data_IF_966758996480
#
_entry.id   IF_966758996480
#
_cell.length_a   1.000
_cell.length_b   1.000
_cell.length_c   1.000
_cell.angle_alpha   90.00
_cell.angle_beta   90.00
_cell.angle_gamma   90.00
#
_symmetry.space_group_name_H-M   'P 1'
#
loop_
_entity.id
_entity.type
_entity.pdbx_description
1 polymer ?
#
# COMPACT_ATOMS: atom_id res chain seq x y z
N UNK A 1 31.20 -3.67 -8.94
CA UNK A 1 29.49 -4.11 -8.68
C UNK A 1 28.93 -3.96 -7.43
N UNK A 2 28.56 -2.94 -6.61
CA UNK A 2 27.87 -3.16 -5.21
C UNK A 2 26.74 -4.00 -5.00
N UNK A 3 26.07 -4.04 -6.11
CA UNK A 3 24.92 -5.21 -6.05
C UNK A 3 23.60 -3.82 -6.15
N UNK A 4 24.16 -2.59 -6.10
CA UNK A 4 23.36 -1.97 -6.52
C UNK A 4 22.49 -1.84 -8.16
N UNK A 5 20.62 -2.11 -8.46
CA UNK A 5 20.68 -1.85 -10.13
C UNK A 5 20.63 -0.25 -10.40
N UNK A 6 21.56 -0.17 -11.10
CA UNK A 6 21.57 1.00 -12.32
C UNK A 6 20.76 1.04 -13.30
N UNK A 7 20.31 -0.08 -13.93
CA UNK A 7 19.17 0.02 -15.22
C UNK A 7 17.98 -1.65 -14.79
N UNK A 8 17.18 -1.35 -15.66
CA UNK A 8 16.56 -2.49 -16.36
C UNK A 8 15.99 -2.39 -17.46
N UNK A 9 16.51 -3.65 -18.36
CA UNK A 9 15.94 -3.79 -19.50
C UNK A 9 14.74 -4.87 -19.40
N UNK A 10 13.58 -3.98 -19.73
CA UNK A 10 12.41 -4.31 -20.23
C UNK A 10 11.95 -4.86 -21.29
N UNK A 11 11.18 -5.79 -21.30
CA UNK A 11 10.08 -6.18 -22.77
C UNK A 11 8.68 -5.93 -22.55
N UNK A 12 8.30 -5.81 -23.04
CA UNK A 12 6.35 -5.62 -23.30
C UNK A 12 6.21 -7.18 -24.41
N UNK A 13 4.94 -7.54 -23.29
CA UNK A 13 4.98 -9.18 -23.82
C UNK A 13 3.35 -9.04 -24.24
N UNK A 14 2.77 -9.35 -25.33
CA UNK A 14 1.89 -8.76 -25.97
C UNK A 14 0.52 -10.18 -25.19
N UNK A 15 -0.84 -9.97 -24.81
CA UNK A 15 -1.85 -10.54 -24.47
C UNK A 15 -1.36 -11.47 -23.17
N UNK A 16 -0.34 -10.36 -22.47
CA UNK A 16 -0.25 -11.03 -21.24
C UNK A 16 -0.93 -9.94 -20.09
N UNK A 17 -2.19 -9.75 -20.41
CA UNK A 17 -3.26 -9.02 -19.51
C UNK A 17 -3.78 -9.98 -18.18
N UNK A 18 -3.83 -9.36 -16.96
CA UNK A 18 -4.04 -10.41 -15.93
C UNK A 18 -5.69 -10.93 -15.79
N UNK A 19 -5.88 -11.97 -15.83
CA UNK A 19 -7.49 -12.41 -16.33
C UNK A 19 -7.60 -12.71 -17.96
N UNK A 20 -6.31 -12.67 -18.76
CA UNK A 20 -7.00 -12.73 -20.19
C UNK A 20 -5.72 -13.21 -20.54
N UNK A 21 -4.81 -13.63 -19.65
CA UNK A 21 -3.39 -13.66 -20.49
C UNK A 21 -3.29 -15.01 -21.81
N UNK A 22 -2.85 -14.73 -22.27
CA UNK A 22 -2.95 -16.04 -23.52
C UNK A 22 -1.20 -16.08 -23.64
N UNK A 23 -0.27 -15.29 -23.34
CA UNK A 23 0.86 -15.36 -23.46
C UNK A 23 1.66 -16.49 -23.15
N UNK A 24 0.99 -17.43 -22.71
CA UNK A 24 2.05 -18.91 -22.34
C UNK A 24 3.36 -18.63 -21.25
N UNK A 25 3.60 -17.33 -21.17
CA UNK A 25 4.90 -16.95 -20.39
C UNK A 25 4.41 -17.08 -18.83
N UNK A 26 5.12 -17.92 -18.35
CA UNK A 26 5.28 -18.22 -16.88
C UNK A 26 6.22 -17.42 -15.52
N UNK A 27 5.91 -16.76 -15.24
CA UNK A 27 6.29 -15.83 -14.23
C UNK A 27 6.70 -15.82 -12.58
N UNK A 28 7.45 -15.84 -11.90
CA UNK A 28 7.60 -16.01 -10.51
C UNK A 28 7.43 -15.39 -9.72
N UNK A 29 6.74 -13.63 -10.21
CA UNK A 29 6.45 -12.92 -9.59
C UNK A 29 5.73 -12.04 -10.70
N UNK A 30 4.48 -10.99 -9.68
CA UNK A 30 4.04 -9.80 -10.09
C UNK A 30 3.95 -8.30 -9.54
N UNK A 31 4.53 -7.41 -9.98
CA UNK A 31 4.85 -6.03 -9.51
C UNK A 31 3.75 -5.53 -10.09
N UNK A 32 3.38 -4.10 -9.28
CA UNK A 32 2.76 -3.38 -9.63
C UNK A 32 3.89 -2.23 -10.24
N UNK A 33 3.47 -0.80 -10.89
CA UNK A 33 4.53 0.06 -11.47
C UNK A 33 3.60 1.44 -11.36
N UNK A 34 3.79 2.45 -11.65
CA UNK A 34 3.44 3.50 -11.95
C UNK A 34 4.46 4.36 -13.19
N UNK A 35 4.25 5.52 -13.81
CA UNK A 35 4.75 6.03 -14.81
C UNK A 35 4.98 7.01 -13.78
N UNK A 36 6.95 7.47 -13.65
CA UNK A 36 7.71 8.33 -13.23
C UNK A 36 7.27 9.53 -13.43
N UNK A 37 6.92 9.72 -15.08
CA UNK A 37 6.94 11.08 -15.16
C UNK A 37 5.51 11.64 -14.95
N UNK A 38 4.26 10.84 -14.71
CA UNK A 38 3.29 11.25 -14.61
C UNK A 38 2.52 11.12 -13.38
N UNK A 39 2.91 10.11 -12.35
CA UNK A 39 2.64 9.70 -10.80
C UNK A 39 2.66 10.92 -10.42
N UNK A 40 1.96 10.70 -8.95
CA UNK A 40 1.78 11.73 -8.11
C UNK A 40 2.07 11.24 -7.03
N UNK A 41 2.77 12.09 -5.75
CA UNK A 41 2.99 12.03 -4.57
C UNK A 41 1.52 12.00 -3.61
N UNK A 42 1.04 10.79 -2.87
CA UNK A 42 0.38 10.28 -2.01
C UNK A 42 0.97 10.14 -0.73
N UNK A 43 0.13 10.62 0.40
CA UNK A 43 0.99 10.51 1.71
C UNK A 43 -0.21 9.06 2.52
N UNK A 44 0.05 8.44 2.66
CA UNK A 44 -0.50 6.67 2.93
C UNK A 44 -0.03 6.18 4.51
N UNK A 45 -1.46 6.44 5.10
CA UNK A 45 -1.36 5.87 6.46
C UNK A 45 -1.93 4.53 6.48
N UNK A 46 -0.80 3.97 7.19
CA UNK A 46 -0.93 2.63 7.44
C UNK A 46 -1.17 2.43 9.20
N UNK A 47 -2.38 1.97 9.10
CA UNK A 47 -2.67 1.25 10.23
C UNK A 47 -2.63 -0.29 11.06
N UNK A 48 -1.98 0.00 12.43
CA UNK A 48 -2.21 -1.17 13.01
C UNK A 48 -2.81 -1.10 14.39
N UNK A 49 -2.43 -2.13 15.14
CA UNK A 49 -3.29 -2.19 16.65
C UNK A 49 -2.97 -1.01 17.51
N UNK A 50 -4.06 -0.32 18.37
CA UNK A 50 -3.48 0.75 19.00
C UNK A 50 -2.70 0.36 20.12
N UNK A 51 -3.04 -1.45 20.86
CA UNK A 51 -3.02 -1.93 21.76
C UNK A 51 -1.86 -2.88 21.65
N UNK A 52 -0.87 -2.78 22.18
CA UNK A 52 0.49 -4.31 22.60
C UNK A 52 -0.40 -5.25 23.20
N UNK A 53 -0.80 -6.13 22.42
CA UNK A 53 -1.35 -7.36 23.11
C UNK A 53 -0.67 -8.28 23.75
N UNK A 54 1.21 -8.08 23.86
CA UNK A 54 1.79 -8.58 25.01
C UNK A 54 2.29 -8.03 26.28
N UNK A 55 1.23 -7.85 26.63
CA UNK A 55 1.39 -6.42 27.85
C UNK A 55 0.07 -7.78 28.61
N UNK A 56 0.02 -8.55 29.72
CA UNK A 56 -0.93 -9.10 30.27
C UNK A 56 -1.24 -7.70 31.70
N UNK A 57 -2.60 -7.91 31.71
CA UNK A 57 -3.58 -7.21 32.17
C UNK A 57 -3.14 -6.64 33.78
N UNK A 58 -2.07 -6.15 34.36
CA UNK A 58 -2.05 -5.54 35.19
C UNK A 58 -0.83 -4.39 34.50
N UNK A 59 -0.71 -3.98 33.39
CA UNK A 59 0.01 -3.10 33.57
C UNK A 59 -1.22 -1.47 33.32
N UNK A 60 -0.46 -0.67 33.60
CA UNK A 60 -1.08 0.91 33.61
C UNK A 60 -1.30 1.08 31.84
N UNK A 61 -2.73 1.29 31.36
CA UNK A 61 -3.05 1.77 30.45
C UNK A 61 -2.38 2.10 29.00
N UNK A 62 -1.36 3.49 29.86
CA UNK A 62 -0.82 4.31 28.88
C UNK A 62 0.37 3.19 28.42
N UNK A 63 1.19 2.45 29.40
CA UNK A 63 1.86 1.63 29.36
C UNK A 63 1.64 0.49 27.40
N UNK A 64 0.10 -0.02 27.70
CA UNK A 64 -0.05 -0.87 26.49
C UNK A 64 -0.28 -0.10 25.05
N UNK A 65 -0.54 1.18 25.13
CA UNK A 65 -0.27 1.83 23.81
C UNK A 65 1.15 1.57 22.77
N UNK A 66 0.75 1.77 21.40
CA UNK A 66 1.67 0.97 20.32
C UNK A 66 2.03 2.45 19.66
N UNK A 67 2.78 2.64 19.56
CA UNK A 67 3.72 4.12 19.14
C UNK A 67 3.42 3.85 17.89
N UNK A 68 3.86 2.39 17.46
CA UNK A 68 4.25 2.27 15.85
C UNK A 68 2.33 2.31 15.00
N UNK A 69 1.03 2.34 15.82
CA UNK A 69 0.03 2.11 15.54
C UNK A 69 -0.25 2.54 14.01
N UNK A 70 0.28 3.62 13.78
CA UNK A 70 0.03 4.57 12.84
C UNK A 70 1.26 4.82 12.29
N UNK A 71 1.52 4.63 10.69
CA UNK A 71 3.02 4.64 10.37
C UNK A 71 2.56 5.17 8.69
N UNK A 72 3.31 6.60 8.54
CA UNK A 72 2.84 7.43 7.12
C UNK A 72 4.00 7.26 6.61
N UNK A 73 3.47 7.02 5.40
CA UNK A 73 4.90 6.79 4.23
C UNK A 73 4.16 7.68 2.61
N UNK A 74 5.12 7.72 2.10
CA UNK A 74 4.97 8.60 0.75
C UNK A 74 4.84 7.41 -0.33
N UNK A 75 3.94 7.48 -1.01
CA UNK A 75 3.62 6.51 -2.17
C UNK A 75 3.52 7.40 -3.49
N UNK A 76 3.96 6.50 -4.58
CA UNK A 76 3.64 7.10 -5.57
C UNK A 76 2.32 6.72 -6.54
N UNK A 77 1.12 6.89 -6.83
CA UNK A 77 0.03 7.00 -7.46
C UNK A 77 -0.27 7.38 -9.00
N UNK A 78 -1.05 6.56 -9.29
CA UNK A 78 -1.12 7.13 -10.79
C UNK A 78 -2.10 8.35 -10.70
N UNK A 79 -1.52 9.37 -11.88
CA UNK A 79 -2.71 10.90 -11.56
C UNK A 79 -3.63 10.53 -11.66
N UNK A 80 -4.58 9.52 -11.80
CA UNK A 80 -6.35 9.81 -12.42
C UNK A 80 -6.76 9.68 -10.81
N UNK A 81 -5.74 9.34 -9.68
CA UNK A 81 -6.45 9.10 -8.66
C UNK A 81 -6.85 10.94 -8.05
N UNK A 82 -5.76 11.83 -8.58
CA UNK A 82 -6.27 13.43 -8.53
C UNK A 82 -7.94 13.69 -8.70
N UNK A 83 -9.15 12.79 -9.43
CA UNK A 83 -10.24 12.78 -9.51
C UNK A 83 -11.04 12.10 -8.43
N UNK A 84 -10.10 11.82 -7.47
CA UNK A 84 -10.86 10.93 -6.53
C UNK A 84 -11.38 11.90 -5.07
N UNK A 85 -12.98 10.81 -4.98
CA UNK A 85 -13.33 11.75 -3.73
C UNK A 85 -13.08 11.52 -2.61
N UNK A 86 -13.21 12.08 -1.94
CA UNK A 86 -13.02 11.89 -0.09
C UNK A 86 -14.04 10.98 0.23
N UNK A 87 -13.66 9.40 0.91
CA UNK A 87 -14.06 8.35 0.90
C UNK A 87 -14.20 7.28 -0.54
N UNK A 88 -14.00 7.30 -1.35
CA UNK A 88 -13.42 6.52 -2.13
C UNK A 88 -12.72 5.67 -2.17
N UNK A 89 -13.11 4.65 -2.37
CA UNK A 89 -12.41 3.06 -2.21
C UNK A 89 -11.04 2.38 -3.01
N UNK A 90 -9.98 2.27 -2.64
CA UNK A 90 -9.53 1.83 -4.07
C UNK A 90 -8.88 0.70 -3.47
N UNK A 91 -8.49 -0.34 -4.53
CA UNK A 91 -7.25 -1.63 -4.31
C UNK A 91 -6.27 -1.11 -5.04
N UNK A 92 -5.30 -0.70 -4.19
CA UNK A 92 -3.70 -0.61 -4.69
C UNK A 92 -3.43 -2.05 -4.78
N UNK A 93 -2.97 -2.67 -6.55
CA UNK A 93 -2.71 -3.68 -6.51
C UNK A 93 -1.50 -3.99 -6.51
N UNK A 94 -1.75 -5.51 -5.58
CA UNK A 94 -0.69 -6.18 -5.05
C UNK A 94 -0.12 -6.01 -3.66
N UNK A 95 -0.54 -4.58 -3.41
CA UNK A 95 -0.22 -4.05 -1.55
C UNK A 95 -1.49 -3.47 -0.63
N UNK A 96 -3.00 -3.24 -0.90
CA UNK A 96 -3.96 -3.49 -0.12
C UNK A 96 -5.49 -2.86 -0.23
N UNK A 97 -6.10 -2.63 0.29
CA UNK A 97 -7.68 -1.69 0.06
C UNK A 97 -7.13 -0.14 1.11
N UNK A 98 -7.80 0.58 0.37
CA UNK A 98 -7.27 1.86 0.89
C UNK A 98 -8.47 2.57 0.67
N UNK A 99 -8.62 3.61 1.17
CA UNK A 99 -10.13 5.15 1.40
C UNK A 99 -9.22 6.13 1.25
N UNK A 100 -9.55 7.22 0.16
CA UNK A 100 -9.44 8.37 0.08
C UNK A 100 -9.65 9.35 1.50
N UNK A 101 -8.52 9.91 2.48
CA UNK A 101 -8.85 10.67 3.76
C UNK A 101 -9.57 12.21 3.64
N UNK A 102 -10.55 12.52 4.56
CA UNK A 102 -10.78 14.09 4.47
C UNK A 102 -9.79 14.73 4.57
N UNK A 103 -8.55 14.26 4.62
CA UNK A 103 -7.66 15.39 5.01
C UNK A 103 -6.70 16.05 3.28
N UNK A 104 -7.01 15.02 2.62
CA UNK A 104 -6.63 15.21 0.86
C UNK A 104 -7.05 16.57 0.84
N UNK A 105 -5.58 17.53 0.02
CA UNK A 105 -6.03 18.58 -0.51
C UNK A 105 -5.71 18.07 -1.91
N UNK A 106 -5.84 19.31 -3.06
CA UNK A 106 -5.53 19.44 -4.37
C UNK A 106 -4.17 18.69 -4.57
N UNK A 107 -3.16 19.34 -3.26
CA UNK A 107 -1.88 19.12 -3.50
C UNK A 107 -1.21 18.34 -2.70
N UNK A 108 -1.74 17.49 -2.19
CA UNK A 108 -1.64 16.01 -1.40
C UNK A 108 -2.96 15.23 -1.01
N UNK A 109 -3.10 14.10 -1.38
CA UNK A 109 -3.59 12.75 -1.80
C UNK A 109 -3.23 12.04 -0.29
N UNK A 110 -4.48 12.06 0.75
CA UNK A 110 -4.30 11.23 1.64
C UNK A 110 -4.94 9.78 1.82
N UNK A 111 -4.21 8.76 2.06
CA UNK A 111 -5.27 7.16 1.83
C UNK A 111 -4.94 6.66 3.70
N UNK A 112 -6.08 6.43 3.65
CA UNK A 112 -5.94 5.45 4.74
C UNK A 112 -5.83 3.77 4.45
N UNK A 113 -5.38 3.11 4.99
CA UNK A 113 -5.15 1.85 5.07
C UNK A 113 -6.24 1.18 5.54
N UNK A 114 -7.84 0.20 4.75
CA UNK A 114 -8.57 -0.62 5.36
C UNK A 114 -7.90 -1.85 5.60
N UNK A 115 -6.94 -2.39 4.75
CA UNK A 115 -6.46 -3.86 5.04
C UNK A 115 -5.68 -4.20 4.03
N UNK A 116 -4.65 -4.47 4.31
CA UNK A 116 -3.38 -5.48 3.52
C UNK A 116 -3.80 -6.27 2.78
N UNK A 117 -3.08 -7.10 2.10
CA UNK A 117 -3.50 -8.30 1.39
C UNK A 117 -3.21 -9.20 1.93
N UNK A 118 -2.10 -9.36 3.10
CA UNK A 118 -1.27 -10.65 3.62
C UNK A 118 -2.21 -10.06 4.90
N UNK A 119 -3.18 -9.61 5.75
CA UNK A 119 -3.34 -9.26 7.24
C UNK A 119 -3.40 -10.53 7.65
N UNK A 120 -2.56 -11.04 8.50
CA UNK A 120 -2.16 -11.90 9.65
C UNK A 120 -2.53 -11.64 10.73
N UNK A 121 -4.11 -10.68 10.99
CA UNK A 121 -4.73 -10.96 12.24
C UNK A 121 -4.82 -12.12 12.90
N UNK A 122 -3.72 -12.20 13.71
CA UNK A 122 -3.77 -13.38 14.23
C UNK A 122 -4.18 -13.20 15.93
N UNK A 123 -5.10 -13.32 15.85
CA UNK A 123 -5.89 -13.50 17.25
C UNK A 123 -5.10 -14.31 18.30
N UNK A 124 -4.53 -13.63 19.36
CA UNK A 124 -3.88 -14.41 20.62
C UNK A 124 -4.41 -15.39 21.03
N UNK A 125 -3.69 -16.25 20.87
CA UNK A 125 -4.06 -17.82 21.75
C UNK A 125 -3.47 -17.52 22.85
#
# INVERSE_FOLDING_TARGET
DNGEVKELHCSVVANSKSGEDTSGVKVKGVIQWVDAATCVDATVRKLQSLLNNAVDGETDFNLRFNEDSMKTVTAKVERSLLSAKVEDKFQFMRVGYYVLDKDTTPDNLVFNEIVGLKDGFKAGK
#
